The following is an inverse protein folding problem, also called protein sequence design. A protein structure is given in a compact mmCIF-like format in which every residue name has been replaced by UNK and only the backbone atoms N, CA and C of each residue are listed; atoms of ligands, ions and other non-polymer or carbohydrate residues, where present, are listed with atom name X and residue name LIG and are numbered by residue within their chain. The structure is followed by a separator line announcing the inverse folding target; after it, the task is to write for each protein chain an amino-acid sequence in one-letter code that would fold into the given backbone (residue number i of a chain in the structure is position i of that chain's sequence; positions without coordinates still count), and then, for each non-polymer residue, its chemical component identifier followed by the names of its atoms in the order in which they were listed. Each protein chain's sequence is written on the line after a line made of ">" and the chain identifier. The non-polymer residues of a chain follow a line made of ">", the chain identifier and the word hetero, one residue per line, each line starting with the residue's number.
data_IF_720659929998
#
_entry.id   IF_720659929998
#
_cell.length_a   1.000
_cell.length_b   1.000
_cell.length_c   1.000
_cell.angle_alpha   90.00
_cell.angle_beta   90.00
_cell.angle_gamma   90.00
#
_symmetry.space_group_name_H-M   'P 1'
#
loop_
_entity.id
_entity.type
_entity.pdbx_description
1 polymer ?
#
# COMPACT_ATOMS: atom_id res chain seq x y z
N UNK A 1 3.28 -23.51 5.53
CA UNK A 1 1.69 -22.55 4.92
C UNK A 1 0.49 -23.80 4.99
N UNK A 2 -0.60 -23.60 5.23
CA UNK A 2 -2.00 -24.21 4.68
C UNK A 2 -2.41 -22.95 4.95
N UNK A 3 -3.27 -23.14 3.19
CA UNK A 3 -4.65 -21.92 2.64
C UNK A 3 -5.72 -22.87 2.29
N UNK A 4 -6.57 -22.42 2.62
CA UNK A 4 -7.80 -23.11 2.78
C UNK A 4 -9.05 -22.74 1.94
N UNK A 5 -9.23 -22.66 0.76
CA UNK A 5 -10.61 -22.02 0.35
C UNK A 5 -12.00 -22.54 0.55
N UNK A 6 -12.88 -21.65 1.05
CA UNK A 6 -14.08 -22.26 1.66
C UNK A 6 -15.22 -21.54 0.81
N UNK A 7 -15.77 -21.93 -0.48
CA UNK A 7 -16.99 -21.71 -0.39
C UNK A 7 -18.29 -21.13 -0.27
N UNK A 8 -18.66 -19.82 0.54
CA UNK A 8 -20.17 -20.22 1.37
C UNK A 8 -20.79 -20.11 0.59
N UNK A 9 -22.10 -20.40 0.95
CA UNK A 9 -23.47 -20.72 0.43
C UNK A 9 -24.02 -19.28 -0.53
N UNK A 10 -23.62 -18.00 0.25
CA UNK A 10 -23.53 -16.82 -0.06
C UNK A 10 -22.97 -16.72 -1.56
N UNK A 11 -21.69 -17.25 -2.10
CA UNK A 11 -21.24 -17.57 -3.28
C UNK A 11 -20.01 -16.37 -3.45
N UNK A 12 -19.74 -16.02 -1.68
CA UNK A 12 -18.34 -15.44 -1.57
C UNK A 12 -17.35 -16.95 -1.14
N UNK A 13 -15.88 -16.17 -1.27
CA UNK A 13 -14.53 -17.56 -1.01
C UNK A 13 -14.25 -16.53 -0.28
N UNK A 14 -14.34 -17.44 1.16
CA UNK A 14 -13.20 -17.12 2.35
C UNK A 14 -11.78 -17.81 2.21
N UNK A 15 -10.84 -17.00 2.19
CA UNK A 15 -9.64 -17.56 2.41
C UNK A 15 -9.18 -17.66 3.86
N UNK A 16 -8.80 -18.87 4.20
CA UNK A 16 -8.21 -19.39 5.94
C UNK A 16 -6.91 -19.65 5.51
N UNK A 17 -5.89 -18.74 6.53
CA UNK A 17 -4.77 -18.90 6.34
C UNK A 17 -4.64 -19.40 7.42
N UNK A 18 -3.48 -20.66 7.73
CA UNK A 18 -2.50 -20.87 8.98
C UNK A 18 -1.57 -20.92 8.58
N UNK A 19 -0.77 -20.44 10.11
CA UNK A 19 0.88 -20.53 10.30
C UNK A 19 1.53 -19.16 9.89
N UNK A 20 2.63 -19.00 10.66
CA UNK A 20 3.65 -17.85 10.93
C UNK A 20 4.36 -18.34 9.82
N UNK A 21 4.66 -16.58 8.85
CA UNK A 21 5.63 -17.00 7.93
C UNK A 21 7.15 -16.77 8.26
N UNK A 22 7.75 -17.88 7.81
CA UNK A 22 9.34 -18.02 8.19
C UNK A 22 10.12 -17.75 7.11
N UNK A 23 11.38 -16.87 6.86
CA UNK A 23 11.68 -17.27 5.81
C UNK A 23 12.21 -17.79 4.63
N UNK A 24 12.36 -19.26 5.45
CA UNK A 24 11.70 -20.48 3.83
C UNK A 24 10.62 -20.20 3.31
N UNK A 25 9.58 -19.91 4.07
CA UNK A 25 7.92 -19.52 2.82
C UNK A 25 8.72 -18.81 2.20
N UNK A 26 9.11 -17.94 1.67
CA UNK A 26 9.56 -16.68 0.83
C UNK A 26 9.64 -17.71 -1.02
N UNK A 27 10.32 -19.07 -0.39
CA UNK A 27 10.28 -19.78 -1.43
C UNK A 27 9.06 -20.58 -1.91
N UNK A 28 8.42 -20.54 -1.34
CA UNK A 28 6.95 -21.65 -1.26
C UNK A 28 5.95 -21.00 -2.13
N UNK A 29 6.00 -20.07 -2.79
CA UNK A 29 4.78 -19.74 -2.98
C UNK A 29 4.28 -20.50 -4.54
N UNK A 30 5.09 -20.80 -4.97
CA UNK A 30 5.55 -21.94 -6.18
C UNK A 30 3.96 -22.84 -6.11
N UNK A 31 3.48 -23.44 -5.29
CA UNK A 31 2.62 -24.28 -5.04
C UNK A 31 1.33 -24.11 -4.94
N UNK A 32 0.81 -22.57 -4.71
CA UNK A 32 -0.50 -22.27 -5.08
C UNK A 32 -1.54 -22.17 -5.98
N UNK A 33 -0.94 -22.64 -7.29
CA UNK A 33 -1.62 -22.62 -8.48
C UNK A 33 -2.61 -23.73 -8.71
N UNK A 34 -3.08 -24.74 -8.54
CA UNK A 34 -3.71 -25.83 -8.75
C UNK A 34 -5.34 -25.82 -8.99
N UNK A 35 -6.10 -25.18 -8.05
CA UNK A 35 -7.37 -25.68 -7.99
C UNK A 35 -8.17 -24.17 -8.52
N UNK A 36 -8.80 -24.51 -9.65
CA UNK A 36 -9.20 -23.89 -10.89
C UNK A 36 -10.38 -22.87 -10.24
N UNK A 37 -10.47 -21.76 -9.99
CA UNK A 37 -11.87 -20.54 -9.62
C UNK A 37 -12.05 -20.66 -10.89
N UNK A 38 -13.23 -21.13 -11.02
CA UNK A 38 -14.45 -20.70 -12.38
C UNK A 38 -14.71 -19.46 -12.85
N UNK A 39 -14.52 -19.33 -13.59
CA UNK A 39 -13.96 -17.49 -14.31
C UNK A 39 -15.51 -16.98 -14.51
N UNK A 40 -16.44 -17.72 -14.16
CA UNK A 40 -17.58 -17.05 -14.18
C UNK A 40 -18.64 -16.38 -13.21
N UNK A 41 -18.14 -16.26 -12.07
CA UNK A 41 -19.00 -16.06 -10.91
C UNK A 41 -17.89 -14.83 -10.20
N UNK A 42 -18.50 -13.78 -9.70
CA UNK A 42 -17.90 -12.80 -8.53
C UNK A 42 -17.17 -13.05 -7.41
N UNK A 43 -15.78 -13.37 -7.35
CA UNK A 43 -15.15 -13.67 -6.34
C UNK A 43 -15.69 -12.82 -5.44
N UNK A 44 -15.20 -12.48 -4.24
CA UNK A 44 -15.07 -11.62 -3.19
C UNK A 44 -14.61 -12.44 -2.04
N UNK A 45 -13.28 -12.01 -1.81
CA UNK A 45 -12.47 -12.54 -0.86
C UNK A 45 -13.04 -11.96 0.40
N UNK A 46 -12.99 -12.55 1.81
CA UNK A 46 -13.34 -12.56 2.88
C UNK A 46 -12.07 -13.33 3.84
N UNK A 47 -11.34 -12.78 4.54
CA UNK A 47 -10.45 -13.18 5.72
C UNK A 47 -11.00 -13.25 6.80
N UNK A 48 -12.08 -14.41 7.18
CA UNK A 48 -12.65 -14.45 8.70
C UNK A 48 -11.92 -16.23 9.65
N UNK A 49 -11.57 -15.07 10.75
CA UNK A 49 -10.74 -16.16 11.64
C UNK A 49 -12.39 -16.35 12.00
N UNK A 50 -12.58 -17.77 13.11
CA UNK A 50 -13.44 -18.03 13.58
C UNK A 50 -14.83 -17.91 14.47
N UNK A 51 -15.87 -17.48 14.03
CA UNK A 51 -17.17 -17.52 14.75
C UNK A 51 -18.32 -16.39 14.26
N UNK A 52 -18.84 -16.95 13.09
CA UNK A 52 -19.42 -15.63 12.60
C UNK A 52 -21.06 -15.98 12.69
N UNK A 53 -21.66 -14.78 13.43
CA UNK A 53 -23.18 -14.26 12.94
C UNK A 53 -23.06 -12.77 12.94
N UNK A 54 -23.15 -11.75 11.49
CA UNK A 54 -23.26 -10.63 11.48
C UNK A 54 -21.76 -9.48 11.36
N UNK A 55 -22.18 -8.40 11.15
CA UNK A 55 -20.95 -7.37 11.21
C UNK A 55 -20.72 -6.88 12.28
N UNK A 56 -20.40 -7.56 13.44
CA UNK A 56 -20.45 -7.16 14.76
C UNK A 56 -18.80 -7.48 14.92
N UNK A 57 -17.56 -7.21 14.16
CA UNK A 57 -16.47 -7.20 14.43
C UNK A 57 -15.57 -8.62 14.26
N UNK A 58 -15.66 -9.24 12.92
CA UNK A 58 -15.72 -10.72 12.52
C UNK A 58 -14.60 -11.05 10.84
N UNK A 59 -14.75 -9.64 10.69
CA UNK A 59 -13.92 -9.37 9.09
C UNK A 59 -12.96 -8.75 9.26
N UNK A 60 -11.60 -9.10 8.93
CA UNK A 60 -10.58 -8.40 9.79
C UNK A 60 -9.49 -8.09 8.11
N UNK A 61 -10.13 -8.49 7.10
CA UNK A 61 -9.75 -8.07 5.75
C UNK A 61 -10.34 -8.80 4.68
N UNK A 62 -10.49 -7.35 3.39
CA UNK A 62 -11.44 -7.43 2.27
C UNK A 62 -10.43 -7.21 1.40
N UNK A 63 -10.55 -8.53 -0.15
CA UNK A 63 -10.55 -8.24 -1.05
C UNK A 63 -10.96 -8.41 -2.12
N UNK A 64 -11.09 -7.24 -3.12
CA UNK A 64 -12.00 -7.06 -4.32
C UNK A 64 -11.63 -8.45 -5.08
N UNK A 65 -12.69 -8.96 -6.05
CA UNK A 65 -12.41 -9.87 -7.29
C UNK A 65 -12.70 -8.89 -8.32
N UNK A 66 -14.35 -9.50 -8.72
CA UNK A 66 -14.45 -9.51 -10.28
C UNK A 66 -14.75 -7.60 -10.61
N UNK A 67 -15.68 -7.23 -9.05
CA UNK A 67 -16.22 -5.82 -9.18
C UNK A 67 -15.59 -4.38 -9.82
N UNK A 68 -16.50 -3.72 -10.00
CA UNK A 68 -15.32 -2.21 -10.44
C UNK A 68 -14.71 -1.97 -8.80
N UNK A 69 -13.40 -1.03 -9.18
CA UNK A 69 -13.16 -0.21 -8.02
C UNK A 69 -13.87 0.35 -7.50
N UNK A 70 -14.73 1.27 -8.14
CA UNK A 70 -16.14 2.45 -7.64
C UNK A 70 -17.17 1.82 -6.97
N UNK A 71 -17.13 0.40 -7.31
CA UNK A 71 -18.35 -0.16 -6.65
C UNK A 71 -17.88 -0.82 -4.95
N UNK A 72 -16.51 -0.56 -4.59
CA UNK A 72 -15.68 -1.41 -3.61
C UNK A 72 -16.12 -0.16 -2.74
N UNK A 73 -14.67 0.57 -3.17
CA UNK A 73 -14.93 2.18 -2.69
C UNK A 73 -16.33 2.60 -2.82
N UNK A 74 -17.39 2.80 -3.00
CA UNK A 74 -18.78 3.21 -2.72
C UNK A 74 -18.84 2.27 -1.64
N UNK A 75 -18.79 1.18 -1.54
CA UNK A 75 -19.05 0.54 -0.14
C UNK A 75 -18.57 1.00 0.88
N UNK A 76 -16.80 1.34 1.02
CA UNK A 76 -15.87 1.44 2.10
C UNK A 76 -16.16 3.33 2.60
N UNK A 77 -16.35 3.57 1.44
CA UNK A 77 -16.05 5.37 1.58
C UNK A 77 -16.64 6.27 2.88
N UNK A 78 -18.56 5.49 2.16
CA UNK A 78 -19.56 6.28 3.49
C UNK A 78 -19.05 5.96 4.68
N UNK A 79 -19.03 7.10 6.03
CA UNK A 79 -18.90 7.25 6.84
C UNK A 79 -20.10 5.89 7.85
N UNK A 80 -21.29 5.92 6.97
CA UNK A 80 -22.35 5.01 7.52
C UNK A 80 -21.71 3.56 7.59
N UNK A 81 -21.05 3.29 6.56
CA UNK A 81 -20.13 1.97 6.65
C UNK A 81 -19.32 1.62 8.22
N UNK A 82 -18.69 2.46 8.36
CA UNK A 82 -18.23 2.16 9.75
C UNK A 82 -17.00 1.85 9.96
N UNK A 83 -16.53 1.87 8.50
CA UNK A 83 -15.11 1.26 8.29
C UNK A 83 -13.84 2.58 8.00
N UNK A 84 -14.49 3.73 7.78
CA UNK A 84 -13.30 4.87 8.19
C UNK A 84 -12.66 4.97 9.43
N UNK A 85 -10.91 5.37 9.60
CA UNK A 85 -10.89 6.03 10.76
C UNK A 85 -10.68 7.76 10.50
N UNK A 86 -10.20 7.68 11.71
CA UNK A 86 -9.83 9.73 11.68
C UNK A 86 -9.10 10.23 10.63
N UNK A 87 -8.59 9.08 9.93
CA UNK A 87 -7.20 8.99 8.71
C UNK A 87 -7.32 9.36 7.59
N UNK A 88 -7.59 9.95 6.68
CA UNK A 88 -7.71 9.77 4.92
C UNK A 88 -7.68 8.64 4.44
N UNK A 89 -8.85 7.86 4.01
CA UNK A 89 -8.61 6.66 3.41
C UNK A 89 -7.15 6.67 1.90
N UNK A 90 -6.33 5.87 1.84
CA UNK A 90 -5.59 6.05 1.09
C UNK A 90 -4.82 4.86 -0.03
N UNK A 91 -4.47 5.18 -1.00
CA UNK A 91 -3.96 3.25 -1.59
C UNK A 91 -2.80 3.24 -1.98
N UNK A 92 -1.95 2.25 -1.60
CA UNK A 92 -0.48 2.04 -1.59
C UNK A 92 -0.08 0.74 -2.05
N UNK A 93 1.17 1.12 -3.20
CA UNK A 93 1.22 -0.03 -3.81
C UNK A 93 2.92 -0.54 -3.45
N UNK A 94 2.92 -2.07 -2.73
CA UNK A 94 3.66 -2.32 -2.46
C UNK A 94 4.35 -2.94 -3.54
N UNK A 95 5.76 -2.48 -4.05
CA UNK A 95 6.64 -2.66 -5.56
C UNK A 95 7.61 -3.51 -4.84
N UNK A 96 7.71 -4.76 -5.89
CA UNK A 96 9.18 -5.32 -6.83
C UNK A 96 9.22 -5.10 -7.49
N UNK A 97 10.44 -4.37 -8.06
CA UNK A 97 11.24 -3.77 -8.99
C UNK A 97 12.60 -4.45 -9.55
N UNK A 98 12.87 -5.27 -10.56
CA UNK A 98 14.01 -5.79 -10.46
C UNK A 98 15.37 -4.81 -10.56
N UNK A 99 15.25 -3.75 -10.98
CA UNK A 99 16.41 -2.92 -11.20
C UNK A 99 16.73 -1.47 -9.88
N UNK A 100 15.64 -2.12 -8.77
CA UNK A 100 15.96 -1.57 -7.53
C UNK A 100 16.53 -2.90 -6.05
N UNK A 101 17.21 -2.55 -5.29
CA UNK A 101 17.79 -3.62 -4.36
C UNK A 101 16.73 -3.71 -3.25
N UNK A 102 15.77 -3.18 -3.23
CA UNK A 102 14.66 -3.60 -2.09
C UNK A 102 13.34 -3.48 -2.59
N UNK A 103 12.30 -4.11 -2.00
CA UNK A 103 10.84 -3.52 -2.58
C UNK A 103 10.37 -2.32 -1.66
N UNK A 104 9.85 -1.45 -2.30
CA UNK A 104 9.23 -0.25 -1.98
C UNK A 104 7.62 0.03 -1.83
N UNK A 105 7.15 1.25 -1.40
CA UNK A 105 6.10 1.73 -1.36
C UNK A 105 5.88 2.75 -2.54
N UNK A 106 4.39 2.89 -3.25
CA UNK A 106 4.54 3.72 -3.99
C UNK A 106 2.70 3.95 -3.44
N UNK A 107 2.74 5.43 -3.09
CA UNK A 107 1.52 6.34 -2.47
C UNK A 107 1.07 7.71 -2.64
N UNK A 108 -0.04 8.39 -2.83
CA UNK A 108 -1.29 7.47 -3.06
C UNK A 108 -1.44 7.30 -5.04
N UNK A 109 -1.85 6.19 -5.26
CA UNK A 109 -1.66 6.00 -6.91
C UNK A 109 -3.35 5.35 -7.24
N UNK A 110 -4.51 5.83 -6.67
CA UNK A 110 -5.76 5.21 -7.37
C UNK A 110 -6.85 5.82 -6.45
N UNK A 111 -6.80 6.41 -5.43
CA UNK A 111 -7.73 6.75 -4.41
C UNK A 111 -7.74 8.55 -4.67
N UNK A 112 -6.64 9.35 -4.43
CA UNK A 112 -6.94 10.74 -4.01
C UNK A 112 -6.31 11.25 -4.81
N UNK A 113 -7.20 12.17 -5.81
CA UNK A 113 -6.88 12.89 -7.17
C UNK A 113 -5.81 13.87 -6.92
N UNK A 114 -7.00 14.43 -6.19
CA UNK A 114 -5.56 15.89 -5.97
C UNK A 114 -5.41 16.25 -4.27
N UNK A 115 -4.74 15.33 -3.34
CA UNK A 115 -4.98 14.87 -2.49
C UNK A 115 -4.01 16.41 -1.90
N UNK A 116 -4.90 17.40 -0.87
CA UNK A 116 -3.80 18.69 -0.32
C UNK A 116 -2.90 18.38 0.66
N UNK A 117 -2.39 19.06 1.12
CA UNK A 117 -1.54 18.95 2.08
C UNK A 117 -1.80 18.20 3.84
N UNK A 118 -2.72 18.31 3.92
CA UNK A 118 -3.96 17.56 5.39
C UNK A 118 -3.98 16.26 4.83
N UNK A 119 -4.38 15.87 3.80
CA UNK A 119 -4.98 14.59 2.97
C UNK A 119 -3.36 13.72 2.94
N UNK A 120 -2.35 14.25 2.53
CA UNK A 120 -0.91 13.82 2.53
C UNK A 120 -0.09 13.48 3.31
N UNK A 121 -0.72 13.97 4.62
CA UNK A 121 -0.01 13.93 6.01
C UNK A 121 -0.91 12.55 6.06
N UNK A 122 -2.01 11.87 6.17
CA UNK A 122 -2.34 10.98 6.59
C UNK A 122 -2.42 9.96 5.79
N UNK A 123 -1.97 10.03 4.09
CA UNK A 123 -1.42 9.42 3.03
C UNK A 123 -0.42 8.50 3.29
N UNK A 124 0.38 9.73 3.89
CA UNK A 124 1.96 9.21 4.09
C UNK A 124 1.95 8.71 5.84
N UNK A 125 1.69 8.83 6.74
CA UNK A 125 1.55 8.11 7.87
C UNK A 125 0.89 6.98 7.68
N UNK A 126 0.04 6.61 6.88
CA UNK A 126 -0.46 5.79 6.40
C UNK A 126 0.06 4.66 5.72
N UNK A 127 1.11 5.05 5.03
CA UNK A 127 2.58 4.26 4.09
C UNK A 127 3.34 4.05 5.30
N UNK A 128 3.74 4.77 6.48
CA UNK A 128 4.91 4.66 7.09
C UNK A 128 4.51 3.72 7.89
N UNK A 129 2.90 3.06 8.46
CA UNK A 129 3.10 2.49 9.37
C UNK A 129 2.63 0.61 8.67
N UNK A 130 2.36 1.03 7.24
CA UNK A 130 2.58 -0.07 6.60
C UNK A 130 3.53 -0.87 6.00
N UNK A 131 4.68 0.17 5.83
CA UNK A 131 5.72 -0.27 5.54
C UNK A 131 7.17 -0.88 6.95
N UNK A 132 6.09 -0.35 7.98
CA UNK A 132 6.68 -0.60 9.56
C UNK A 132 6.41 -2.20 9.82
N UNK A 133 4.59 -2.26 9.62
CA UNK A 133 4.08 -4.00 9.73
C UNK A 133 4.66 -4.87 8.71
N UNK A 134 5.22 -4.39 7.73
CA UNK A 134 6.32 -5.41 6.96
C UNK A 134 7.62 -5.59 7.24
N UNK A 135 8.15 -4.68 8.48
CA UNK A 135 9.29 -4.88 9.14
C UNK A 135 10.20 -4.26 8.81
N UNK A 136 9.93 -2.65 8.49
CA UNK A 136 10.94 -2.03 8.57
C UNK A 136 10.59 -1.15 9.55
N UNK A 137 12.08 -1.09 10.48
CA UNK A 137 12.10 -0.27 11.73
C UNK A 137 11.93 1.37 11.35
N UNK A 138 12.73 1.84 10.63
CA UNK A 138 12.74 3.13 10.26
C UNK A 138 12.52 3.70 8.96
N UNK A 139 11.44 3.56 8.22
CA UNK A 139 11.10 3.83 6.81
C UNK A 139 11.68 5.38 6.04
N UNK A 140 12.26 5.76 4.97
CA UNK A 140 12.55 6.42 4.37
C UNK A 140 11.52 6.76 3.52
N UNK A 141 11.23 7.88 3.31
CA UNK A 141 10.14 8.85 2.28
C UNK A 141 10.44 9.80 1.79
N UNK A 142 10.45 9.26 0.28
CA UNK A 142 10.88 10.33 -0.65
C UNK A 142 9.64 11.13 -0.73
N UNK A 143 9.55 12.03 -0.88
CA UNK A 143 7.96 13.23 -1.37
C UNK A 143 8.42 13.75 -2.33
N UNK A 144 7.94 13.13 -3.53
CA UNK A 144 8.37 13.29 -5.13
C UNK A 144 7.67 15.03 -5.82
N UNK A 145 8.41 15.48 -6.65
CA UNK A 145 8.07 16.56 -7.41
C UNK A 145 8.56 16.41 -8.14
N UNK A 146 8.56 17.69 -9.01
CA UNK A 146 9.32 17.52 -10.91
C UNK A 146 10.56 18.34 -10.13
N UNK A 147 10.93 18.84 -9.02
CA UNK A 147 12.43 19.41 -9.05
C UNK A 147 12.49 19.23 -7.67
N UNK A 148 14.42 19.84 -7.04
CA UNK A 148 14.53 19.24 -5.65
C UNK A 148 14.35 20.52 -4.48
N UNK A 149 14.22 21.97 -5.16
CA UNK A 149 14.25 23.30 -4.86
C UNK A 149 13.04 23.56 -4.62
N UNK A 150 12.90 24.04 -3.04
CA UNK A 150 10.96 25.05 -3.20
C UNK A 150 10.94 25.67 -3.98
N UNK A 151 9.79 25.56 -4.72
CA UNK A 151 9.42 26.39 -5.63
C UNK A 151 7.94 26.85 -5.33
N UNK A 152 7.76 28.54 -4.98
CA UNK A 152 6.33 28.43 -4.83
C UNK A 152 5.07 28.26 -5.87
N UNK A 153 6.17 28.21 -7.11
CA UNK A 153 5.13 27.58 -8.86
C UNK A 153 4.96 26.42 -8.66
N UNK A 154 5.43 25.60 -7.95
CA UNK A 154 4.97 24.18 -8.21
C UNK A 154 4.59 24.00 -6.49
N UNK A 155 2.88 23.61 -6.51
CA UNK A 155 2.58 23.52 -5.27
C UNK A 155 3.25 22.51 -4.21
N UNK A 156 3.59 21.06 -5.12
CA UNK A 156 3.66 20.25 -4.53
C UNK A 156 5.13 20.14 -3.86
N UNK A 157 6.13 21.22 -4.39
CA UNK A 157 7.41 21.05 -3.59
C UNK A 157 7.22 22.11 -2.09
N UNK A 158 6.28 23.04 -2.11
CA UNK A 158 5.70 23.32 -0.93
C UNK A 158 5.19 22.45 0.06
N UNK A 159 4.46 21.75 -0.57
CA UNK A 159 3.91 20.64 0.51
C UNK A 159 4.56 19.41 0.68
N UNK A 160 5.71 18.90 0.14
CA UNK A 160 6.79 18.39 0.50
C UNK A 160 7.60 18.86 1.91
N UNK A 161 8.01 19.90 1.64
CA UNK A 161 8.97 20.68 2.45
C UNK A 161 7.96 20.78 3.78
N UNK A 162 6.76 21.24 3.52
CA UNK A 162 5.83 20.94 4.80
C UNK A 162 5.80 19.91 5.51
N UNK A 163 5.48 19.13 4.91
CA UNK A 163 5.31 17.17 5.36
C UNK A 163 6.33 16.97 6.31
N UNK A 164 7.61 17.64 5.65
CA UNK A 164 9.36 17.25 6.23
C UNK A 164 9.24 18.36 7.54
N UNK A 165 8.78 19.30 7.36
CA UNK A 165 8.48 20.12 9.05
C UNK A 165 7.81 19.47 9.81
N UNK A 166 6.35 19.14 9.29
CA UNK A 166 5.34 18.31 10.21
C UNK A 166 6.41 17.11 10.99
N UNK A 167 7.05 16.16 10.14
CA UNK A 167 7.79 15.08 10.56
C UNK A 167 8.96 15.80 11.81
N UNK A 168 9.49 16.36 11.51
CA UNK A 168 10.63 17.42 12.82
C UNK A 168 10.05 17.82 13.72
N UNK A 169 9.01 18.08 13.78
CA UNK A 169 7.73 18.36 14.75
C UNK A 169 6.90 17.37 15.15
N UNK A 170 7.32 15.73 14.76
CA UNK A 170 6.10 14.84 15.58
C UNK A 170 5.11 14.92 14.86
N UNK A 171 4.50 15.79 14.37
CA UNK A 171 2.87 16.03 13.45
C UNK A 171 2.70 14.21 12.69
N UNK A 172 4.08 13.96 12.47
CA UNK A 172 4.05 12.62 10.99
C UNK A 172 5.61 11.64 11.98
N UNK A 173 5.31 10.47 11.95
CA UNK A 173 5.85 10.22 13.15
C UNK A 173 6.70 8.68 12.61
N UNK A 174 7.83 7.94 13.03
CA UNK A 174 8.02 6.72 13.01
C UNK A 174 9.02 6.46 11.40
N UNK A 175 9.36 7.47 10.92
CA UNK A 175 10.16 7.60 9.95
C UNK A 175 10.56 8.51 9.15
N UNK A 176 11.93 8.65 8.74
CA UNK A 176 12.76 9.92 7.76
C UNK A 176 11.98 10.38 6.29
N UNK A 177 11.59 11.61 6.79
CA UNK A 177 11.16 12.29 5.63
C UNK A 177 12.00 13.17 4.78
N UNK A 178 12.45 12.95 3.37
CA UNK A 178 12.92 14.08 2.66
C UNK A 178 11.82 14.50 1.54
N UNK A 179 12.03 15.80 0.96
CA UNK A 179 11.82 16.56 -0.02
C UNK A 179 11.42 17.87 -0.08
N UNK A 180 11.52 18.24 -1.76
CA UNK A 180 10.70 18.09 -2.44
C UNK A 180 11.86 17.31 -3.27
N UNK A 181 11.71 15.48 -3.80
CA UNK A 181 12.49 14.85 -4.52
C UNK A 181 11.55 14.69 -6.00
N UNK A 182 12.85 15.09 -7.11
CA UNK A 182 12.80 14.46 -8.76
C UNK A 182 12.54 12.90 -8.35
N UNK A 183 12.40 12.20 -9.21
CA UNK A 183 12.12 10.58 -8.77
C UNK A 183 13.49 9.79 -9.02
N UNK A 184 14.86 10.56 -10.15
CA UNK A 184 15.21 9.86 -10.05
C UNK A 184 16.39 10.31 -9.02
N UNK A 185 16.44 11.31 -8.47
CA UNK A 185 17.12 11.78 -6.71
C UNK A 185 16.66 10.53 -5.71
N UNK A 186 15.16 10.19 -5.65
CA UNK A 186 14.62 9.65 -4.95
C UNK A 186 15.49 8.25 -5.07
N UNK A 187 15.29 7.34 -6.16
CA UNK A 187 16.10 6.07 -6.67
C UNK A 187 17.47 5.90 -6.73
N UNK A 188 17.51 6.96 -7.38
CA UNK A 188 19.39 6.65 -7.52
C UNK A 188 20.64 7.48 -6.50
N UNK A 189 21.55 6.95 -5.73
CA UNK A 189 22.02 7.29 -5.35
C UNK A 189 23.23 8.07 -5.76
N UNK A 190 23.43 7.57 -7.21
CA UNK A 190 24.35 8.26 -8.22
C UNK A 190 23.54 9.47 -8.42
N UNK A 191 22.29 9.74 -8.80
CA UNK A 191 21.88 11.06 -9.04
C UNK A 191 22.01 11.67 -8.52
N UNK A 192 21.79 11.37 -7.38
CA UNK A 192 21.38 12.46 -6.04
C UNK A 192 23.03 12.75 -5.74
N UNK A 193 24.11 12.67 -5.98
CA UNK A 193 25.42 12.64 -5.47
C UNK A 193 25.90 13.41 -6.88
N UNK A 194 25.71 13.62 -8.13
CA UNK A 194 25.40 13.80 -8.69
C UNK A 194 25.17 15.50 -8.86
N UNK A 195 23.34 15.55 -8.04
CA UNK A 195 23.37 16.95 -8.02
C UNK A 195 23.44 17.48 -6.87
N UNK A 196 24.33 16.60 -5.74
CA UNK A 196 24.78 17.55 -4.22
C UNK A 196 23.46 17.58 -3.24
N UNK A 197 23.27 16.57 -3.45
CA UNK A 197 21.87 16.49 -2.43
C UNK A 197 22.59 15.44 -1.71
N UNK A 198 22.50 15.99 -0.14
CA UNK A 198 22.63 15.61 1.17
C UNK A 198 21.21 15.09 2.02
N UNK A 199 21.35 13.79 1.85
CA UNK A 199 19.76 13.37 2.33
C UNK A 199 19.88 11.88 2.57
N UNK A 200 19.10 11.46 3.67
CA UNK A 200 19.49 10.27 4.62
C UNK A 200 18.37 9.08 3.42
N UNK A 201 17.73 9.70 3.17
CA UNK A 201 16.71 9.10 2.15
C UNK A 201 16.65 8.85 0.50
N UNK A 202 17.54 9.82 -0.21
CA UNK A 202 17.79 9.70 -1.52
C UNK A 202 18.73 8.80 -2.22
N UNK A 203 17.94 8.08 -3.03
CA UNK A 203 18.96 6.89 -2.98
C UNK A 203 18.71 5.52 -2.75
N UNK A 204 17.60 5.31 -1.67
CA UNK A 204 16.97 4.54 -0.51
C UNK A 204 15.78 4.41 -0.04
N UNK A 205 14.81 4.97 -0.51
CA UNK A 205 13.76 5.39 -0.79
C UNK A 205 13.06 4.14 -0.34
N UNK A 206 12.51 3.34 0.79
CA UNK A 206 11.24 2.70 1.34
C UNK A 206 9.52 3.07 0.84
N UNK A 207 9.55 4.42 0.63
CA UNK A 207 7.82 5.17 0.50
C UNK A 207 8.30 5.67 -0.71
N UNK A 208 8.00 6.08 -1.56
CA UNK A 208 7.34 7.21 -2.43
C UNK A 208 6.00 7.78 -2.43
N UNK A 209 5.80 9.07 -1.90
CA UNK A 209 5.03 9.83 -2.03
C UNK A 209 4.45 10.68 -3.15
N UNK A 210 3.63 10.42 -4.09
CA UNK A 210 3.19 11.13 -5.33
C UNK A 210 2.39 12.30 -4.49
N UNK A 211 2.95 13.52 -5.91
CA UNK A 211 2.03 14.75 -5.81
C UNK A 211 0.70 14.35 -5.91
N UNK A 212 0.10 13.85 -6.54
CA UNK A 212 -1.20 13.28 -6.91
C UNK A 212 -1.67 12.19 -7.59
N UNK A 213 -2.87 11.42 -7.96
CA UNK A 213 -3.22 10.40 -8.82
C UNK A 213 -2.48 10.43 -9.94
N UNK A 214 -2.23 11.21 -10.82
CA UNK A 214 -1.55 11.02 -12.26
C UNK A 214 -0.78 10.67 -12.30
N UNK A 215 0.44 11.40 -11.22
CA UNK A 215 1.76 10.95 -11.35
C UNK A 215 2.19 9.50 -10.53
N UNK A 216 1.32 9.00 -9.43
CA UNK A 216 1.03 8.10 -8.89
C UNK A 216 0.77 6.97 -10.12
N UNK A 217 -0.11 6.79 -10.60
CA UNK A 217 -0.43 6.06 -11.55
C UNK A 217 -0.09 5.91 -12.64
N UNK A 218 0.90 6.71 -13.37
CA UNK A 218 1.59 6.60 -14.42
C UNK A 218 3.29 5.72 -14.03
N UNK A 219 3.33 6.43 -12.78
CA UNK A 219 5.03 5.73 -11.69
C UNK A 219 4.21 4.19 -11.62
N UNK A 220 3.41 4.07 -11.54
CA UNK A 220 3.18 2.41 -10.93
C UNK A 220 3.39 1.55 -12.17
N UNK A 221 2.43 2.41 -13.76
CA UNK A 221 2.40 1.69 -14.52
C UNK A 221 3.36 1.52 -15.32
N UNK A 222 4.39 2.37 -15.41
CA UNK A 222 6.11 3.07 -16.19
C UNK A 222 6.81 1.81 -15.28
N UNK A 223 6.90 1.42 -14.01
CA UNK A 223 7.41 0.82 -13.18
C UNK A 223 6.88 -0.77 -13.82
N UNK A 224 5.84 -1.29 -14.22
CA UNK A 224 4.92 -2.53 -14.16
C UNK A 224 5.60 -2.95 -15.45
N UNK A 225 5.44 -2.24 -16.81
CA UNK A 225 5.45 -2.50 -17.76
C UNK A 225 6.67 -2.04 -18.75
N UNK A 226 7.61 -1.04 -18.00
CA UNK A 226 8.59 -0.82 -18.84
C UNK A 226 9.52 -1.36 -18.13
N UNK A 227 9.67 -1.38 -16.57
CA UNK A 227 10.99 -2.21 -15.97
C UNK A 227 10.73 -3.08 -15.34
N UNK A 228 9.00 -3.77 -16.04
CA UNK A 228 9.24 -5.84 -15.30
C UNK A 228 8.93 -5.88 -13.57
N UNK A 229 8.34 -4.53 -13.34
CA UNK A 229 8.27 -4.24 -11.86
C UNK A 229 6.58 -5.09 -11.56
N UNK A 230 6.48 -5.69 -10.47
CA UNK A 230 5.43 -6.11 -10.19
C UNK A 230 4.57 -5.43 -9.05
N UNK A 231 3.54 -5.60 -8.58
CA UNK A 231 2.81 -4.56 -7.49
C UNK A 231 1.81 -5.01 -6.82
N UNK A 232 1.57 -5.31 -5.57
CA UNK A 232 0.85 -5.38 -4.68
C UNK A 232 -0.20 -4.54 -4.12
N UNK A 233 -1.39 -3.92 -4.68
CA UNK A 233 -2.56 -2.99 -3.78
C UNK A 233 -3.13 -3.20 -2.55
N UNK A 234 -2.57 -2.34 -1.91
CA UNK A 234 -3.35 -2.13 -0.54
C UNK A 234 -4.62 -0.71 -0.15
N UNK A 235 -5.32 -0.62 -0.07
CA UNK A 235 -6.42 0.36 0.91
C UNK A 235 -5.83 0.42 2.04
N UNK A 236 -5.31 1.61 2.83
CA UNK A 236 -5.34 2.12 3.54
C UNK A 236 -5.95 2.91 4.46
N UNK A 237 -6.39 3.62 5.86
CA UNK A 237 -7.14 4.68 6.79
C UNK A 237 -8.47 3.98 6.81
N UNK A 238 -8.78 2.83 6.43
CA UNK A 238 -9.96 2.10 6.46
C UNK A 238 -9.20 0.98 7.80
N UNK A 239 -10.56 0.62 9.16
CA UNK A 239 -10.65 -0.27 9.88
C UNK A 239 -10.09 -1.77 9.65
N UNK A 240 -10.24 -2.32 8.52
CA UNK A 240 -9.71 -3.56 8.09
C UNK A 240 -8.29 -2.90 6.82
N UNK A 241 -7.59 -3.92 6.85
CA UNK A 241 -6.92 -4.09 5.51
C UNK A 241 -7.85 -4.06 4.27
N UNK A 242 -7.78 -3.52 3.15
CA UNK A 242 -8.57 -3.52 1.78
C UNK A 242 -8.02 -3.97 0.77
N UNK A 243 -7.56 -5.40 -0.01
CA UNK A 243 -7.05 -5.16 -1.33
C UNK A 243 -7.91 -4.95 -2.91
N UNK A 244 -7.23 -4.14 -3.31
CA UNK A 244 -8.23 -3.64 -4.23
C UNK A 244 -6.80 -4.60 -5.52
N UNK A 245 -7.24 -5.85 -6.39
CA UNK A 245 -7.08 -6.82 -7.47
C UNK A 245 -7.61 -5.86 -8.97
N UNK A 246 -6.72 -5.76 -9.88
CA UNK A 246 -6.98 -5.64 -11.02
C UNK A 246 -7.61 -7.20 -11.21
N UNK A 247 -8.06 -7.14 -12.98
CA UNK A 247 -8.41 -8.24 -13.83
C UNK A 247 -7.03 -8.76 -14.62
N UNK A 248 -6.42 -7.63 -14.63
CA UNK A 248 -5.35 -7.78 -15.36
C UNK A 248 -3.97 -8.45 -14.64
N UNK A 249 -3.98 -8.68 -13.16
CA UNK A 249 -3.47 -8.77 -12.39
C UNK A 249 -2.56 -10.23 -12.65
N UNK A 250 -1.46 -10.79 -12.55
CA UNK A 250 -0.66 -11.82 -12.27
C UNK A 250 -1.70 -12.68 -11.07
N UNK A 251 -1.15 -14.14 -11.23
CA UNK A 251 -1.42 -14.71 -10.24
C UNK A 251 -0.77 -14.32 -8.55
N UNK A 252 0.64 -14.25 -9.18
CA UNK A 252 2.06 -13.88 -8.45
C UNK A 252 1.01 -12.21 -7.67
N UNK A 253 0.82 -11.59 -8.59
CA UNK A 253 0.69 -10.22 -8.06
C UNK A 253 -0.59 -10.31 -6.54
N UNK A 254 -1.62 -10.93 -7.16
CA UNK A 254 -3.36 -11.29 -6.33
C UNK A 254 -2.46 -11.89 -4.92
N UNK A 255 -1.15 -13.39 -5.07
CA UNK A 255 -1.07 -13.71 -4.01
C UNK A 255 0.09 -12.97 -3.06
N UNK A 256 0.31 -12.16 -3.29
CA UNK A 256 1.54 -11.36 -3.38
C UNK A 256 0.33 -9.77 -2.34
N UNK A 257 -0.37 -9.41 -2.99
CA UNK A 257 -1.94 -8.87 -1.99
C UNK A 257 -2.35 -9.20 -0.95
N UNK A 258 -2.39 -11.00 -1.02
CA UNK A 258 -2.92 -11.65 -0.21
C UNK A 258 -2.07 -11.30 1.32
N UNK A 259 -0.81 -11.75 1.10
CA UNK A 259 0.39 -11.91 1.75
C UNK A 259 0.42 -10.80 2.56
N UNK A 260 0.20 -9.57 2.01
CA UNK A 260 0.39 -7.97 2.42
C UNK A 260 -0.65 -7.75 3.34
N UNK A 261 -1.98 -7.99 2.56
CA UNK A 261 -3.11 -7.76 3.40
C UNK A 261 -3.04 -9.08 5.19
N UNK A 262 -2.45 -9.90 5.21
CA UNK A 262 -2.18 -10.98 6.01
C UNK A 262 -1.40 -10.34 6.98
N UNK A 263 -0.52 -9.29 6.93
CA UNK A 263 1.02 -8.94 7.43
C UNK A 263 0.54 -8.00 8.31
N UNK A 264 -0.19 -7.02 7.55
CA UNK A 264 -1.13 -5.72 8.07
C UNK A 264 -2.22 -6.08 8.96
N UNK A 265 -3.26 -7.37 9.06
CA UNK A 265 -4.33 -7.82 9.84
C UNK A 265 -3.51 -8.19 11.29
N UNK A 266 -2.15 -8.79 10.88
CA UNK A 266 -1.59 -9.29 11.90
C UNK A 266 -0.54 -8.01 12.78
N UNK A 267 -0.06 -7.63 12.20
CA UNK A 267 0.29 -5.76 13.07
C UNK A 267 -0.86 -5.39 13.46
N UNK A 268 -1.37 -5.20 13.44
CA UNK A 268 -3.30 -4.33 13.93
C UNK A 268 -3.27 -5.06 15.12
N UNK A 269 -3.62 -6.77 14.75
CA UNK A 269 -3.61 -7.66 16.45
C UNK A 269 -2.61 -7.45 17.05
N UNK A 270 -1.39 -7.30 17.10
CA UNK A 270 -0.14 -7.53 17.82
C UNK A 270 -0.14 -5.88 18.45
N UNK A 271 -0.53 -4.97 17.70
CA UNK A 271 -0.60 -3.22 18.56
C UNK A 271 0.15 -2.46 17.68
N UNK A 272 0.62 -3.13 17.24
CA UNK A 272 2.28 -2.23 15.87
C UNK A 272 1.50 -1.73 14.94
N UNK A 273 0.19 -1.58 13.88
CA UNK A 273 -0.40 -0.91 13.20
C UNK A 273 -1.15 0.06 14.22
N UNK A 274 -1.47 1.45 14.05
CA UNK A 274 -2.11 2.00 14.74
C UNK A 274 -3.80 2.37 14.00
N UNK A 275 -4.41 1.73 14.29
CA UNK A 275 -5.74 2.23 13.09
C UNK A 275 -6.60 3.23 14.49
N UNK A 276 -6.33 4.62 14.73
CA UNK A 276 -7.29 5.88 15.20
C UNK A 276 -8.44 5.96 14.06
#
# INVERSE_FOLDING_TARGET
>A
MGVTYVKEPSGLYVIRMSGIFTDQDRKGVENFGRETIDRSEKVKVLILAEGFSGWAGEVEALMKGSLHTDEVMGAIVPTAAGLRTSRRISHAFVMDVPTYPKMFIITDAAVNIFPNLEDKRDIVQNAIDLTRALGVEIPKVGILSAVETVNSKIPSTLEAASLCKMAERGQITGSILDGPLAFDNAISAQAARVKGITSLVSGDVDILLAPDLEAGNMLFKQLTYLAGGEGAGIVLGTRIPVVLTSRADSVRTRLTSAAVMALVANARRAGKYDVR
#
